data_IF_134801661752
#
_entry.id   IF_134801661752
#
_cell.length_a   1.000
_cell.length_b   1.000
_cell.length_c   1.000
_cell.angle_alpha   90.00
_cell.angle_beta   90.00
_cell.angle_gamma   90.00
#
_symmetry.space_group_name_H-M   'P 1'
#
loop_
_entity.id
_entity.type
_entity.pdbx_description
1 polymer ?
#
# COMPACT_ATOMS: atom_id res chain seq x y z
N UNK A 1 37.27 38.84 -8.28
CA UNK A 1 36.38 39.00 -7.38
C UNK A 1 35.31 37.73 -7.93
N UNK A 2 35.69 37.58 -9.19
CA UNK A 2 34.55 36.68 -10.51
C UNK A 2 34.78 35.35 -10.30
N UNK A 3 35.95 34.63 -9.77
CA UNK A 3 36.24 33.49 -9.42
C UNK A 3 36.10 32.81 -8.49
N UNK A 4 35.87 33.43 -7.24
CA UNK A 4 34.93 33.49 -5.85
C UNK A 4 33.89 32.62 -5.83
N UNK A 5 33.11 33.42 -6.63
CA UNK A 5 31.54 33.64 -6.73
C UNK A 5 31.06 32.47 -7.62
N UNK A 6 31.81 31.70 -8.57
CA UNK A 6 31.70 30.71 -9.32
C UNK A 6 31.87 29.52 -8.45
N UNK A 7 32.44 29.33 -7.64
CA UNK A 7 32.98 28.50 -6.72
C UNK A 7 31.31 27.86 -5.98
N UNK A 8 31.53 29.44 -5.11
CA UNK A 8 30.13 29.00 -3.91
C UNK A 8 28.73 28.42 -4.76
N UNK A 9 28.74 29.38 -5.78
CA UNK A 9 27.43 28.91 -6.48
C UNK A 9 27.67 26.94 -7.19
N UNK A 10 28.89 26.82 -7.84
CA UNK A 10 28.73 25.41 -7.65
C UNK A 10 28.63 24.14 -7.08
N UNK A 11 29.32 24.96 -5.23
CA UNK A 11 29.32 24.24 -4.70
C UNK A 11 27.79 23.93 -3.61
N UNK A 12 26.92 24.85 -3.52
CA UNK A 12 25.65 25.08 -3.07
C UNK A 12 24.61 24.37 -4.27
N UNK A 13 24.68 24.02 -5.61
CA UNK A 13 24.19 23.50 -6.28
C UNK A 13 24.56 22.07 -6.04
N UNK A 14 25.23 21.39 -5.93
CA UNK A 14 25.89 19.94 -5.42
C UNK A 14 25.53 19.36 -3.99
N UNK A 15 25.39 20.39 -2.93
CA UNK A 15 24.73 20.23 -1.46
C UNK A 15 23.38 20.19 -1.72
N UNK A 16 22.64 21.10 -2.68
CA UNK A 16 21.07 20.80 -2.71
C UNK A 16 20.60 19.40 -3.29
N UNK A 17 21.36 19.21 -4.18
CA UNK A 17 20.82 18.08 -5.00
C UNK A 17 20.96 16.62 -4.07
N UNK A 18 21.93 16.73 -3.33
CA UNK A 18 22.53 15.60 -2.53
C UNK A 18 21.47 15.31 -1.25
N UNK A 19 20.99 16.16 -1.28
CA UNK A 19 19.98 16.12 0.19
C UNK A 19 18.94 15.31 0.41
N UNK A 20 18.23 15.16 -0.81
CA UNK A 20 16.96 14.96 -1.58
C UNK A 20 17.10 13.28 -2.03
N UNK A 21 17.75 12.72 -1.16
CA UNK A 21 17.70 11.37 -1.57
C UNK A 21 17.18 10.00 -0.64
N UNK A 22 17.24 10.41 0.35
CA UNK A 22 16.73 10.13 2.01
C UNK A 22 15.31 9.69 1.79
N UNK A 23 15.18 8.64 0.63
CA UNK A 23 13.53 7.99 0.63
C UNK A 23 12.77 7.80 1.86
N UNK A 24 11.71 7.41 1.38
CA UNK A 24 10.72 7.17 2.99
C UNK A 24 10.25 6.05 2.84
N UNK A 25 11.37 5.12 2.30
CA UNK A 25 10.87 3.47 1.85
C UNK A 25 10.71 2.88 3.11
N UNK A 26 11.36 2.92 4.43
CA UNK A 26 11.16 2.12 5.39
C UNK A 26 9.55 2.12 5.89
N UNK A 27 8.61 3.37 5.78
CA UNK A 27 7.53 3.71 6.51
C UNK A 27 6.51 2.93 5.46
N UNK A 28 6.38 2.86 4.29
CA UNK A 28 5.41 2.33 3.29
C UNK A 28 5.59 0.72 3.54
N UNK A 29 6.36 0.09 3.87
CA UNK A 29 6.18 -1.34 3.98
C UNK A 29 5.88 -1.71 5.69
N UNK A 30 5.33 -0.70 6.49
CA UNK A 30 4.94 -0.82 7.87
C UNK A 30 3.37 -1.08 7.79
N UNK A 31 2.96 -0.57 6.56
CA UNK A 31 2.00 -0.44 6.57
C UNK A 31 1.12 -1.79 6.19
N UNK A 32 1.87 -2.82 5.46
CA UNK A 32 1.17 -3.93 5.24
C UNK A 32 0.90 -5.03 6.24
N UNK A 33 1.88 -4.65 7.64
CA UNK A 33 1.96 -5.45 9.20
C UNK A 33 0.78 -4.49 9.30
N UNK A 34 0.45 -3.29 9.78
CA UNK A 34 -0.84 -3.31 9.97
C UNK A 34 -1.87 -3.99 9.41
N UNK A 35 -2.06 -4.27 8.21
CA UNK A 35 -3.24 -5.13 7.53
C UNK A 35 -3.34 -6.82 8.07
N UNK A 36 -2.70 -7.14 8.76
CA UNK A 36 -3.01 -8.25 9.43
C UNK A 36 -2.79 -8.36 10.62
N UNK A 37 -3.90 -9.20 11.53
CA UNK A 37 -3.92 -9.38 12.93
C UNK A 37 -2.69 -9.46 13.63
N UNK A 38 -2.39 -8.64 14.91
CA UNK A 38 -0.79 -8.28 15.54
C UNK A 38 0.39 -9.31 14.60
N UNK A 39 0.44 -7.95 13.06
CA UNK A 39 1.67 -8.56 12.00
C UNK A 39 2.63 -7.70 12.71
N UNK A 40 2.75 -6.69 13.30
CA UNK A 40 4.14 -5.88 13.83
C UNK A 40 4.11 -6.67 15.73
N UNK A 41 3.61 -7.53 16.46
CA UNK A 41 3.94 -8.03 17.00
C UNK A 41 3.71 -9.53 17.59
N UNK A 42 4.43 -10.24 15.99
CA UNK A 42 5.26 -11.54 16.14
C UNK A 42 6.11 -11.46 16.51
N UNK A 43 6.94 -12.30 17.50
CA UNK A 43 8.12 -12.18 18.53
C UNK A 43 9.52 -12.17 17.53
N UNK A 44 10.55 -11.53 17.82
CA UNK A 44 11.44 -11.13 17.10
C UNK A 44 11.62 -11.58 15.41
N UNK A 45 10.60 -10.61 14.82
CA UNK A 45 9.95 -10.56 13.38
C UNK A 45 9.86 -9.08 13.07
N UNK A 46 10.60 -8.61 12.50
CA UNK A 46 10.25 -6.95 11.99
C UNK A 46 9.67 -7.07 10.44
N UNK A 47 9.70 -8.27 10.00
CA UNK A 47 9.31 -8.33 8.25
C UNK A 47 8.41 -9.83 8.08
N UNK A 48 7.05 -9.51 8.44
CA UNK A 48 6.18 -10.36 8.70
C UNK A 48 5.93 -10.90 6.77
N UNK A 49 5.91 -12.41 6.78
CA UNK A 49 5.93 -12.48 4.90
C UNK A 49 7.18 -12.73 4.33
N UNK A 50 8.46 -12.44 4.71
CA UNK A 50 9.49 -12.62 4.06
C UNK A 50 10.40 -14.12 5.15
N UNK A 51 11.75 -14.41 4.22
CA UNK A 51 12.01 -15.36 4.82
C UNK A 51 13.19 -15.04 6.04
N UNK A 52 13.55 -13.84 6.14
CA UNK A 52 14.37 -12.94 7.23
C UNK A 52 13.61 -12.38 8.32
N UNK A 53 13.88 -12.58 9.69
CA UNK A 53 13.15 -11.58 10.01
C UNK A 53 13.86 -10.34 10.19
N UNK A 54 14.01 -9.12 9.06
CA UNK A 54 14.25 -7.85 8.93
C UNK A 54 14.00 -7.56 7.35
N UNK A 55 13.67 -8.83 6.77
CA UNK A 55 12.82 -8.95 5.38
C UNK A 55 13.91 -10.10 4.11
N UNK A 56 13.64 -9.70 3.18
CA UNK A 56 14.43 -10.59 2.22
C UNK A 56 12.99 -11.22 1.11
N UNK A 57 13.57 -12.55 0.06
CA UNK A 57 12.27 -13.04 -0.45
C UNK A 57 10.98 -13.25 0.37
N UNK A 58 10.17 -13.35 -0.14
CA UNK A 58 8.85 -13.95 0.57
C UNK A 58 8.49 -15.05 0.57
N UNK A 59 8.39 -15.55 2.20
CA UNK A 59 7.96 -16.77 2.46
C UNK A 59 6.62 -17.30 1.83
N UNK A 60 6.02 -18.48 1.96
CA UNK A 60 4.82 -18.80 1.73
C UNK A 60 3.33 -17.95 1.97
N UNK A 61 3.59 -17.73 3.47
CA UNK A 61 2.98 -16.59 4.34
C UNK A 61 2.60 -15.46 3.50
N UNK A 62 3.92 -15.14 2.95
CA UNK A 62 4.18 -13.63 1.96
C UNK A 62 3.80 -13.67 0.92
N UNK A 63 3.54 -14.54 -0.04
CA UNK A 63 3.10 -14.89 -1.20
C UNK A 63 1.27 -15.10 -1.13
N UNK A 64 1.01 -15.83 -0.33
CA UNK A 64 -0.49 -16.24 0.05
C UNK A 64 -1.31 -14.85 0.69
N UNK A 65 -0.07 -13.93 1.34
CA UNK A 65 -0.83 -12.22 1.08
C UNK A 65 -0.83 -11.75 0.01
N UNK A 66 0.26 -11.99 -0.67
CA UNK A 66 0.44 -11.38 -2.31
C UNK A 66 -1.27 -11.77 -2.85
N UNK A 67 -1.44 -13.42 -3.20
CA UNK A 67 -2.74 -13.65 -3.27
C UNK A 67 -3.68 -13.03 -2.88
N UNK A 68 -3.97 -13.04 -1.76
CA UNK A 68 -5.03 -12.16 -1.27
C UNK A 68 -5.34 -11.07 -1.07
N UNK A 69 -4.60 -10.11 -2.43
CA UNK A 69 -4.03 -8.35 -2.48
C UNK A 69 -3.77 -7.47 -1.52
N UNK A 70 -3.03 -8.45 -0.74
CA UNK A 70 -2.28 -7.75 0.74
C UNK A 70 -4.02 -7.51 1.77
N UNK A 71 -5.32 -8.67 1.91
CA UNK A 71 -5.99 -7.99 2.29
C UNK A 71 -6.15 -9.34 3.25
N UNK A 72 -6.63 -9.40 4.65
CA UNK A 72 -7.07 -10.56 5.94
C UNK A 72 -8.51 -10.98 5.14
N UNK A 73 -8.62 -11.52 3.63
CA UNK A 73 -9.70 -12.10 3.50
C UNK A 73 -9.61 -13.45 4.59
N UNK A 74 -11.38 -13.66 4.73
CA UNK A 74 -11.20 -15.16 5.51
C UNK A 74 -10.60 -16.34 5.05
N UNK A 75 -10.58 -16.22 3.31
CA UNK A 75 -9.83 -17.26 2.81
C UNK A 75 -8.24 -17.37 3.33
N UNK A 76 -7.58 -16.71 3.19
CA UNK A 76 -6.36 -16.23 3.34
C UNK A 76 -6.37 -16.26 5.19
N UNK A 77 -6.69 -15.95 6.21
CA UNK A 77 -6.87 -16.16 7.46
C UNK A 77 -7.16 -17.82 7.89
N UNK A 78 -8.06 -18.25 6.96
CA UNK A 78 -8.56 -19.65 7.28
C UNK A 78 -7.35 -20.58 6.72
N UNK A 79 -6.08 -20.03 5.64
CA UNK A 79 -4.82 -20.83 5.30
C UNK A 79 -4.02 -21.43 6.13
N UNK A 80 -3.55 -22.56 5.75
CA UNK A 80 -2.00 -22.93 6.59
C UNK A 80 -1.11 -22.53 5.78
N UNK A 81 -0.95 -21.82 5.28
CA UNK A 81 -0.04 -20.85 4.63
C UNK A 81 1.31 -21.61 4.83
N UNK A 82 1.98 -22.52 5.87
CA UNK A 82 3.36 -23.03 5.70
C UNK A 82 3.49 -24.26 6.57
N UNK A 83 1.79 -24.80 6.47
CA UNK A 83 1.60 -26.43 6.56
C UNK A 83 2.51 -27.01 7.45
N UNK A 84 2.18 -26.39 8.86
CA UNK A 84 2.49 -26.86 10.60
C UNK A 84 0.90 -27.26 11.01
N UNK A 85 -0.15 -27.27 10.16
CA UNK A 85 -1.57 -27.79 10.41
C UNK A 85 -2.28 -26.57 11.47
N UNK A 86 -1.52 -25.42 11.65
CA UNK A 86 -2.48 -24.37 12.28
C UNK A 86 -2.41 -23.18 11.41
N UNK A 87 -3.60 -22.38 11.32
CA UNK A 87 -4.07 -21.56 10.12
C UNK A 87 -3.69 -20.01 10.68
N UNK A 88 -3.42 -19.06 9.28
CA UNK A 88 -2.60 -17.77 9.88
C UNK A 88 -3.79 -16.94 10.80
N UNK A 89 -4.66 -17.00 10.97
CA UNK A 89 -5.99 -16.64 12.36
C UNK A 89 -5.85 -17.36 13.14
N UNK A 90 -5.08 -18.44 13.68
CA UNK A 90 -4.84 -18.98 14.79
C UNK A 90 -3.63 -18.47 15.08
N UNK A 91 -2.87 -18.49 14.10
CA UNK A 91 -1.28 -18.14 14.88
C UNK A 91 -1.15 -16.70 15.06
N UNK A 92 -1.74 -15.53 14.66
CA UNK A 92 -1.73 -14.21 14.40
C UNK A 92 -2.82 -13.77 15.19
N UNK A 93 -3.83 -14.46 16.01
CA UNK A 93 -4.92 -13.97 17.21
C UNK A 93 -6.07 -13.40 16.09
N UNK A 94 -6.51 -13.97 15.68
CA UNK A 94 -7.53 -13.90 14.69
C UNK A 94 -8.25 -15.48 13.96
N UNK A 95 -8.65 -16.27 14.83
CA UNK A 95 -9.13 -17.44 15.03
C UNK A 95 -10.09 -17.53 14.20
N UNK A 96 -11.42 -16.49 14.02
CA UNK A 96 -12.68 -16.65 13.39
C UNK A 96 -12.75 -15.35 12.29
N UNK A 97 -11.01 -14.87 12.11
CA UNK A 97 -11.10 -14.73 10.76
C UNK A 97 -11.82 -12.85 10.59
N UNK A 98 -12.04 -12.71 12.06
CA UNK A 98 -13.03 -11.18 12.43
C UNK A 98 -12.44 -10.26 11.68
N UNK A 99 -11.20 -9.69 11.60
CA UNK A 99 -10.43 -8.64 12.08
C UNK A 99 -10.49 -7.97 10.48
N UNK A 100 -10.82 -6.74 10.55
CA UNK A 100 -10.74 -6.20 9.63
C UNK A 100 -9.69 -4.89 10.13
N UNK A 101 -9.00 -4.42 8.52
CA UNK A 101 -8.53 -2.99 8.39
C UNK A 101 -8.74 -2.11 8.83
N UNK A 102 -8.44 -0.94 9.72
CA UNK A 102 -9.37 0.14 10.08
C UNK A 102 -10.74 -0.01 10.50
N UNK A 103 -10.91 -0.46 10.91
CA UNK A 103 -12.71 -0.94 11.44
C UNK A 103 -12.09 -1.54 12.78
N UNK A 104 -12.27 -1.01 14.12
CA UNK A 104 -11.99 -1.16 14.88
C UNK A 104 -11.10 -2.44 15.74
N UNK A 105 -9.93 -3.15 15.05
CA UNK A 105 -9.41 -4.39 14.76
C UNK A 105 -9.58 -5.04 15.75
N UNK A 106 -10.84 -6.13 16.05
CA UNK A 106 -10.73 -7.26 17.36
C UNK A 106 -9.82 -8.45 16.67
N UNK A 107 -9.13 -8.43 18.02
CA UNK A 107 -7.84 -9.69 17.65
C UNK A 107 -8.31 -10.19 18.86
N UNK A 108 -8.64 -11.82 18.94
CA UNK A 108 -8.89 -12.21 20.10
C UNK A 108 -7.59 -12.89 21.33
N UNK A 109 -6.33 -12.62 20.70
CA UNK A 109 -5.33 -12.57 21.71
C UNK A 109 -4.19 -11.92 21.11
N UNK A 110 -3.35 -11.27 22.00
CA UNK A 110 -2.02 -10.48 21.35
C UNK A 110 -0.77 -11.06 22.09
N UNK A 111 -0.73 -12.04 22.69
CA UNK A 111 0.61 -13.25 23.56
C UNK A 111 0.17 -14.10 23.10
N UNK A 112 1.19 -14.61 22.96
CA UNK A 112 1.12 -16.47 22.13
C UNK A 112 1.09 -16.46 20.61
N UNK A 113 1.42 -15.11 20.09
CA UNK A 113 1.11 -15.24 18.22
C UNK A 113 2.79 -15.79 18.53
N UNK A 114 2.61 -16.67 16.87
CA UNK A 114 3.33 -17.37 16.39
C UNK A 114 3.72 -16.68 14.50
N UNK A 115 4.32 -16.85 14.31
CA UNK A 115 4.97 -16.76 12.57
C UNK A 115 4.49 -17.68 11.47
N UNK A 116 3.59 -17.17 10.83
CA UNK A 116 2.67 -18.41 10.27
C UNK A 116 3.15 -18.45 8.47
N UNK A 117 4.52 -18.08 8.78
CA UNK A 117 5.56 -18.56 7.50
C UNK A 117 6.53 -19.59 7.85
N UNK A 118 6.66 -19.80 9.16
CA UNK A 118 7.58 -20.71 10.14
C UNK A 118 7.12 -21.95 10.38
N UNK A 119 7.17 -22.95 9.88
CA UNK A 119 6.24 -24.39 10.48
C UNK A 119 7.07 -24.77 11.78
N UNK A 120 7.71 -24.49 12.38
CA UNK A 120 8.56 -24.69 13.94
C UNK A 120 8.41 -23.52 14.72
N UNK A 121 7.56 -22.79 14.09
CA UNK A 121 7.05 -21.07 15.82
C UNK A 121 5.51 -21.69 15.40
N UNK A 122 5.09 -22.69 16.68
CA UNK A 122 3.81 -22.48 16.64
C UNK A 122 2.72 -21.62 17.64
N UNK A 123 2.04 -21.43 18.26
CA UNK A 123 1.16 -20.68 18.88
C UNK A 123 0.26 -22.24 19.84
N UNK A 124 0.19 -22.17 20.98
CA UNK A 124 -0.41 -23.03 21.98
C UNK A 124 -2.39 -22.98 21.60
N UNK A 125 -2.37 -24.90 21.03
CA UNK A 125 -3.72 -24.72 20.39
C UNK A 125 -5.07 -24.58 22.31
N UNK A 126 -4.28 -24.18 23.48
CA UNK A 126 -5.20 -23.54 24.26
C UNK A 126 -5.92 -22.29 24.24
N UNK A 127 -5.45 -21.70 23.32
CA UNK A 127 -5.82 -20.50 22.85
C UNK A 127 -7.11 -20.12 22.14
N UNK A 128 -7.14 -21.22 21.60
CA UNK A 128 -8.65 -21.31 21.02
C UNK A 128 -9.65 -22.72 21.39
N UNK A 129 -8.83 -23.29 21.80
CA UNK A 129 -9.78 -24.22 22.44
C UNK A 129 -11.05 -23.64 23.18
N UNK A 130 -12.17 -24.19 22.42
CA UNK A 130 -13.60 -23.61 23.02
C UNK A 130 -13.99 -22.52 22.74
N UNK A 131 -13.26 -21.62 21.35
CA UNK A 131 -13.65 -20.91 20.85
C UNK A 131 -14.83 -21.31 19.73
N UNK A 132 -16.00 -20.23 19.66
CA UNK A 132 -17.09 -20.83 18.48
C UNK A 132 -17.25 -19.40 17.93
N UNK A 133 -16.92 -19.90 16.29
CA UNK A 133 -16.78 -18.58 16.06
C UNK A 133 -18.52 -18.32 15.05
N UNK A 134 -18.66 -16.74 14.92
CA UNK A 134 -20.09 -16.83 14.82
C UNK A 134 -20.81 -15.69 15.48
N UNK A 135 -20.52 -15.33 16.96
CA UNK A 135 -21.56 -15.33 17.89
C UNK A 135 -21.70 -13.49 17.75
N UNK A 136 -21.14 -12.91 17.22
CA UNK A 136 -21.27 -11.47 16.26
C UNK A 136 -21.71 -10.98 15.15
N UNK A 137 -23.21 -12.16 15.36
CA UNK A 137 -24.51 -11.68 14.28
C UNK A 137 -25.70 -11.84 15.27
N UNK A 138 -25.51 -12.03 16.52
CA UNK A 138 -27.37 -12.91 17.01
C UNK A 138 -27.23 -11.72 17.70
N UNK A 139 -27.92 -10.82 17.87
CA UNK A 139 -28.84 -10.63 18.68
C UNK A 139 -30.07 -11.32 19.71
N UNK A 140 -30.15 -11.36 20.78
CA UNK A 140 -31.09 -12.78 21.23
C UNK A 140 -32.26 -12.04 20.73
N UNK A 141 -32.99 -13.02 19.58
CA UNK A 141 -34.36 -13.11 19.21
C UNK A 141 -34.62 -14.24 20.22
N UNK A 142 -36.20 -13.65 20.88
CA UNK A 142 -36.61 -14.73 21.48
C UNK A 142 -37.34 -15.63 20.95
N UNK A 143 -37.58 -16.72 21.38
CA UNK A 143 -38.08 -18.55 20.89
C UNK A 143 -39.34 -17.85 20.61
N UNK A 144 -39.88 -18.12 19.45
CA UNK A 144 -41.07 -18.91 18.58
C UNK A 144 -41.05 -19.72 18.45
N UNK A 145 -41.34 -20.94 18.90
CA UNK A 145 -41.54 -22.66 18.67
C UNK A 145 -42.96 -22.57 17.84
N UNK A 146 -43.05 -22.79 16.50
CA UNK A 146 -44.13 -24.03 16.43
C UNK A 146 -43.92 -24.67 14.86
N UNK A 147 -43.38 -25.88 14.94
CA UNK A 147 -44.43 -26.76 14.52
C UNK A 147 -44.16 -27.12 12.91
N UNK A 148 -43.60 -28.15 12.39
CA UNK A 148 -43.77 -28.76 11.30
C UNK A 148 -45.03 -29.42 10.61
N UNK A 149 -44.91 -29.69 9.20
CA UNK A 149 -45.75 -30.40 8.66
C UNK A 149 -44.85 -30.67 6.95
N UNK A 150 -45.01 -31.33 6.79
CA UNK A 150 -44.27 -31.80 5.36
C UNK A 150 -45.41 -32.42 4.98
N UNK A 151 -45.00 -32.28 2.89
CA UNK A 151 -45.48 -33.44 2.40
C UNK A 151 -45.30 -33.01 0.69
N UNK A 152 -45.12 -33.34 -0.13
CA UNK A 152 -44.84 -33.07 -1.65
C UNK A 152 -46.17 -32.86 -2.78
N UNK A 153 -45.15 -32.59 -3.70
CA UNK A 153 -45.52 -33.33 -5.21
C UNK A 153 -44.83 -32.06 -6.14
N UNK A 154 -43.55 -32.27 -7.06
CA UNK A 154 -43.88 -32.79 -8.21
C UNK A 154 -44.96 -32.43 -9.71
N UNK A 155 -44.36 -31.74 -10.45
CA UNK A 155 -43.57 -31.73 -11.67
C UNK A 155 -43.78 -30.59 -12.71
N UNK A 156 -42.77 -30.40 -13.36
CA UNK A 156 -43.13 -29.89 -15.04
C UNK A 156 -42.04 -28.68 -15.21
N UNK A 157 -41.12 -28.73 -16.07
CA UNK A 157 -40.21 -28.14 -16.73
C UNK A 157 -40.80 -27.10 -18.16
N UNK A 158 -39.98 -25.76 -18.23
CA UNK A 158 -39.87 -25.32 -19.73
C UNK A 158 -39.89 -23.88 -19.71
N UNK A 159 -39.15 -22.85 -20.41
CA UNK A 159 -37.83 -22.89 -21.18
C UNK A 159 -37.74 -21.76 -21.31
N UNK A 160 -36.17 -21.63 -21.30
CA UNK A 160 -35.51 -20.37 -22.06
C UNK A 160 -36.51 -19.08 -22.48
N UNK A 161 -35.88 -17.62 -21.74
CA UNK A 161 -35.19 -16.56 -22.69
C UNK A 161 -33.96 -15.57 -22.08
N UNK A 162 -33.16 -14.75 -22.65
CA UNK A 162 -32.51 -13.99 -22.28
C UNK A 162 -33.47 -12.61 -22.93
N UNK A 163 -32.86 -11.56 -22.59
CA UNK A 163 -32.33 -10.47 -23.22
C UNK A 163 -31.48 -9.44 -22.68
N UNK A 164 -30.29 -9.49 -23.64
CA UNK A 164 -29.71 -8.43 -23.55
C UNK A 164 -29.98 -6.73 -23.91
N UNK A 165 -29.48 -6.04 -23.87
CA UNK A 165 -29.77 -4.39 -24.61
C UNK A 165 -29.86 -3.23 -23.00
N UNK A 166 -28.64 -2.60 -22.33
CA UNK A 166 -28.12 -1.81 -22.91
C UNK A 166 -29.50 -0.62 -22.83
N UNK A 167 -28.93 0.60 -22.17
CA UNK A 167 -29.24 1.65 -21.60
C UNK A 167 -28.96 3.01 -20.83
N UNK A 168 -27.94 3.17 -20.87
CA UNK A 168 -27.80 4.94 -20.49
C UNK A 168 -27.88 5.64 -18.97
N UNK A 169 -26.25 6.15 -19.23
CA UNK A 169 -25.81 6.66 -17.61
C UNK A 169 -26.87 7.71 -17.21
N UNK A 170 -26.63 8.32 -15.76
CA UNK A 170 -27.13 9.00 -14.62
C UNK A 170 -25.57 9.58 -14.25
N UNK A 171 -25.07 10.75 -14.04
CA UNK A 171 -24.01 11.11 -13.41
C UNK A 171 -24.05 11.18 -12.53
N UNK A 172 -23.90 10.66 -11.42
CA UNK A 172 -24.10 10.91 -9.48
C UNK A 172 -22.48 11.10 -9.61
N UNK A 173 -22.43 12.53 -8.80
CA UNK A 173 -21.95 13.39 -8.13
C UNK A 173 -20.31 12.34 -7.44
N UNK A 174 -18.78 12.82 -7.62
CA UNK A 174 -17.89 12.54 -7.04
C UNK A 174 -17.01 13.27 -6.28
N UNK A 175 -17.77 13.07 -5.02
CA UNK A 175 -16.97 13.64 -4.12
C UNK A 175 -16.11 13.21 -2.97
N UNK A 176 -14.63 13.05 -3.98
CA UNK A 176 -13.46 12.29 -3.77
C UNK A 176 -12.80 13.66 -3.29
N UNK A 177 -12.69 13.31 -1.80
CA UNK A 177 -12.04 13.70 -0.94
C UNK A 177 -10.07 13.63 -1.01
N UNK A 178 -9.61 14.71 -1.43
CA UNK A 178 -8.15 14.41 -2.28
C UNK A 178 -6.84 14.08 -1.02
N UNK A 179 -6.48 13.26 -1.38
CA UNK A 179 -5.20 13.59 -1.70
C UNK A 179 -4.19 13.04 -2.65
N UNK A 180 -4.58 13.99 -3.38
CA UNK A 180 -3.86 13.66 -4.71
C UNK A 180 -3.41 15.58 -5.44
N UNK A 181 -3.17 16.45 -4.02
CA UNK A 181 -2.75 17.93 -4.08
C UNK A 181 -1.59 17.68 -4.45
N UNK A 182 -0.93 16.68 -3.59
CA UNK A 182 0.71 17.28 -3.53
C UNK A 182 1.72 16.73 -4.18
N UNK A 183 1.14 15.88 -5.72
CA UNK A 183 1.52 15.64 -6.27
C UNK A 183 1.84 16.74 -7.96
N UNK A 184 0.19 17.58 -7.90
CA UNK A 184 0.37 18.45 -9.02
C UNK A 184 1.28 19.70 -8.24
N UNK A 185 1.69 20.07 -7.39
CA UNK A 185 1.80 21.39 -7.06
C UNK A 185 3.40 20.99 -7.31
N UNK A 186 3.86 20.19 -6.92
CA UNK A 186 5.62 19.81 -7.04
C UNK A 186 6.15 19.39 -8.45
N UNK A 187 4.96 18.95 -9.32
CA UNK A 187 5.50 19.25 -10.84
C UNK A 187 5.56 20.59 -11.46
N UNK A 188 4.47 21.40 -10.98
CA UNK A 188 4.49 22.70 -11.39
C UNK A 188 5.65 23.82 -11.03
N UNK A 189 6.24 23.43 -9.89
CA UNK A 189 7.73 23.99 -8.84
C UNK A 189 8.54 23.65 -10.28
N UNK A 190 8.68 22.17 -10.38
CA UNK A 190 9.94 21.53 -11.06
C UNK A 190 9.70 22.53 -12.22
N UNK A 191 8.86 22.15 -12.70
CA UNK A 191 8.79 23.12 -14.54
C UNK A 191 9.12 24.72 -14.38
N UNK A 192 8.67 25.16 -13.37
CA UNK A 192 8.37 26.52 -13.69
C UNK A 192 10.38 26.97 -13.07
N UNK A 193 11.02 26.22 -12.02
CA UNK A 193 12.59 26.39 -12.09
C UNK A 193 12.96 26.16 -12.92
N UNK A 194 13.14 24.96 -13.81
CA UNK A 194 13.43 25.12 -15.30
C UNK A 194 13.27 25.92 -16.19
N UNK A 195 11.96 26.25 -16.03
CA UNK A 195 11.26 27.28 -17.10
C UNK A 195 12.38 28.83 -16.75
N UNK A 196 12.47 29.00 -15.66
CA UNK A 196 13.33 30.14 -15.16
C UNK A 196 14.64 30.30 -15.46
N UNK A 197 15.67 28.68 -15.35
CA UNK A 197 16.94 28.62 -15.33
C UNK A 197 17.13 29.03 -16.83
N UNK A 198 15.99 28.13 -17.77
CA UNK A 198 16.50 28.16 -19.27
C UNK A 198 15.99 29.77 -20.02
N UNK A 199 15.29 30.35 -19.20
CA UNK A 199 15.07 32.17 -19.48
C UNK A 199 16.16 32.93 -19.63
N UNK A 200 17.22 32.72 -17.97
CA UNK A 200 18.51 33.48 -17.72
C UNK A 200 19.24 32.84 -18.45
N UNK A 201 19.62 31.23 -18.76
CA UNK A 201 20.70 31.30 -20.10
C UNK A 201 20.36 31.32 -20.83
N UNK A 202 18.88 32.00 -21.81
CA UNK A 202 18.88 32.48 -22.82
C UNK A 202 19.33 33.72 -22.77
N UNK A 203 18.93 34.70 -21.81
CA UNK A 203 19.16 36.05 -21.56
C UNK A 203 20.43 36.40 -21.64
N UNK A 204 21.64 35.71 -21.04
CA UNK A 204 22.70 35.92 -20.81
C UNK A 204 23.59 35.53 -21.92
N UNK A 205 23.22 34.28 -22.56
CA UNK A 205 24.21 33.71 -23.93
C UNK A 205 23.38 34.71 -25.03
N UNK A 206 21.72 35.58 -24.93
CA UNK A 206 22.04 37.03 -25.45
C UNK A 206 22.84 38.06 -25.78
N UNK A 207 23.43 38.14 -24.13
CA UNK A 207 23.85 39.53 -23.96
C UNK A 207 25.32 39.33 -24.14
N UNK A 208 25.74 37.80 -23.97
CA UNK A 208 27.47 37.76 -24.66
C UNK A 208 27.51 37.67 -26.34
N UNK A 209 26.59 37.53 -26.95
CA UNK A 209 26.83 37.70 -28.84
C UNK A 209 26.81 39.34 -28.98
N UNK A 210 26.41 39.75 -28.58
CA UNK A 210 26.21 41.36 -29.18
C UNK A 210 27.37 42.69 -28.31
N UNK A 211 28.55 42.08 -28.34
CA UNK A 211 29.58 43.05 -27.96
C UNK A 211 30.47 43.33 -29.60
N UNK A 212 30.27 44.63 -29.68
CA UNK A 212 31.36 44.84 -30.96
C UNK A 212 32.81 44.68 -30.35
N UNK A 213 33.20 43.67 -30.68
CA UNK A 213 34.84 43.96 -30.34
C UNK A 213 35.09 43.15 -31.96
N UNK A 214 35.33 44.43 -33.02
CA UNK A 214 35.77 44.51 -34.53
C UNK A 214 35.76 45.68 -35.59
N UNK A 215 35.61 46.70 -34.47
CA UNK A 215 36.14 48.21 -36.04
C UNK A 215 36.62 49.25 -35.30
N UNK A 216 38.03 49.12 -35.23
CA UNK A 216 39.06 49.97 -35.58
C UNK A 216 40.19 49.82 -35.31
N UNK A 217 41.55 50.02 -36.32
CA UNK A 217 41.51 50.65 -37.63
C UNK A 217 42.58 50.04 -38.19
N UNK A 218 42.88 49.82 -39.42
CA UNK A 218 44.35 49.80 -40.22
C UNK A 218 44.81 51.20 -39.76
N UNK A 219 46.21 51.33 -39.08
CA UNK A 219 47.46 52.13 -39.39
C UNK A 219 48.24 51.15 -39.82
N UNK A 220 48.56 51.60 -41.14
CA UNK A 220 49.78 50.98 -41.93
C UNK A 220 50.96 51.44 -41.21
N UNK A 221 52.22 51.07 -41.87
CA UNK A 221 53.63 51.89 -41.61
C UNK A 221 54.07 52.43 -43.19
N UNK A 222 54.81 53.58 -42.77
CA UNK A 222 55.50 54.55 -43.94
C UNK A 222 56.05 53.36 -45.28
#
# INVERSE_FOLDING_TARGET
MGVLRSRVVSMAAVCVAASLSTAPEAEAYKMFQQKLPNGANVPGVDAIGHAGPSGGPNNDFGLDFIEAMFRWTKAFCEKDSDGDGQTNGQELGDPCCEFVYRQSPTVRWTEGVSHPGNPKRKSDPKLWEGIVCGAAAAEPEAAEEKKEVQEEKEDTVVEAAVPAEAGTQRQGELTAGAPALHASVMLSAVALAVMAIYVVVRRTGRRTRNLPIFRQQRKGPM
#
